data_IF_797221737550
#
_entry.id   IF_797221737550
#
_cell.length_a   1.000
_cell.length_b   1.000
_cell.length_c   1.000
_cell.angle_alpha   90.00
_cell.angle_beta   90.00
_cell.angle_gamma   90.00
#
_symmetry.space_group_name_H-M   'P 1'
#
loop_
_entity.id
_entity.type
_entity.pdbx_description
1 polymer ?
#
# COMPACT_ATOMS: atom_id res chain seq x y z
N UNK A 1 4.35 -9.17 -10.05
CA UNK A 1 3.29 -9.47 -9.04
C UNK A 1 2.46 -8.08 -9.06
N UNK A 2 1.08 -9.20 -9.00
CA UNK A 2 0.09 -7.92 -8.22
C UNK A 2 -0.82 -9.03 -7.53
N UNK A 3 -1.15 -8.38 -5.66
CA UNK A 3 -1.78 -9.57 -4.79
C UNK A 3 -3.11 -8.27 -4.47
N UNK A 4 -4.10 -8.50 -4.14
CA UNK A 4 -5.32 -8.10 -3.77
C UNK A 4 -6.27 -9.40 -2.64
N UNK A 5 -7.10 -8.92 -1.66
CA UNK A 5 -7.71 -9.60 -0.69
C UNK A 5 -8.97 -10.02 -1.90
N UNK A 6 -9.22 -9.26 -3.03
CA UNK A 6 -10.59 -9.26 -3.21
C UNK A 6 -10.26 -9.89 -4.31
N UNK A 7 -10.62 -11.42 -4.62
CA UNK A 7 -10.83 -12.39 -5.59
C UNK A 7 -11.42 -11.42 -6.84
N UNK A 8 -12.70 -10.17 -6.62
CA UNK A 8 -13.10 -9.79 -8.20
C UNK A 8 -12.43 -8.75 -8.69
N UNK A 9 -11.55 -8.16 -7.40
CA UNK A 9 -10.28 -6.88 -8.40
C UNK A 9 -9.58 -7.80 -9.26
N UNK A 10 -8.75 -9.08 -8.66
CA UNK A 10 -7.98 -9.57 -9.62
C UNK A 10 -8.74 -9.95 -10.60
N UNK A 11 -9.80 -10.39 -10.71
CA UNK A 11 -10.13 -10.73 -11.82
C UNK A 11 -10.19 -9.45 -13.11
N UNK A 12 -10.94 -8.53 -12.58
CA UNK A 12 -10.50 -7.49 -13.81
C UNK A 12 -9.28 -6.78 -14.05
N UNK A 13 -8.24 -7.24 -13.06
CA UNK A 13 -6.79 -7.21 -13.22
C UNK A 13 -6.08 -7.50 -13.91
N UNK A 14 -6.81 -9.14 -14.19
CA UNK A 14 -5.99 -10.43 -15.35
C UNK A 14 -6.94 -9.79 -16.08
N UNK A 15 -7.65 -8.97 -16.95
CA UNK A 15 -8.48 -8.57 -17.81
C UNK A 15 -7.72 -7.39 -18.60
N UNK A 16 -7.23 -6.43 -17.60
CA UNK A 16 -6.38 -5.61 -17.93
C UNK A 16 -5.11 -6.02 -18.54
N UNK A 17 -4.53 -6.61 -17.79
CA UNK A 17 -3.05 -7.47 -17.89
C UNK A 17 -3.22 -7.92 -19.55
N UNK A 18 -4.13 -8.63 -19.92
CA UNK A 18 -4.24 -9.28 -20.85
C UNK A 18 -4.32 -8.43 -22.29
N UNK A 19 -5.44 -7.22 -21.91
CA UNK A 19 -5.93 -6.23 -23.12
C UNK A 19 -4.74 -5.66 -22.88
N UNK A 20 -3.58 -5.29 -22.52
CA UNK A 20 -2.53 -4.32 -22.26
C UNK A 20 -1.36 -5.11 -22.61
N UNK A 21 -1.09 -6.63 -22.95
CA UNK A 21 -0.35 -7.87 -23.36
C UNK A 21 0.56 -7.86 -22.26
N UNK A 22 0.48 -7.45 -20.88
CA UNK A 22 1.31 -7.61 -19.17
C UNK A 22 1.60 -8.82 -19.36
N UNK A 23 2.51 -9.26 -18.93
CA UNK A 23 2.80 -10.39 -17.75
C UNK A 23 2.88 -10.48 -16.59
N UNK A 24 1.57 -10.72 -16.04
CA UNK A 24 1.74 -10.12 -14.24
C UNK A 24 1.26 -11.53 -13.57
N UNK A 25 1.99 -11.99 -12.68
CA UNK A 25 1.60 -13.02 -11.63
C UNK A 25 0.18 -12.68 -10.25
N UNK A 26 -0.72 -12.45 -10.66
CA UNK A 26 -1.96 -12.72 -9.82
C UNK A 26 -1.85 -13.39 -8.39
N UNK A 27 -2.03 -12.70 -7.35
CA UNK A 27 -2.52 -13.25 -6.36
C UNK A 27 -3.35 -12.77 -5.44
N UNK A 28 -4.35 -14.15 -4.66
CA UNK A 28 -5.45 -13.36 -4.08
C UNK A 28 -4.91 -13.73 -2.80
N UNK A 29 -4.64 -12.80 -1.82
CA UNK A 29 -3.98 -13.34 -0.38
C UNK A 29 -4.08 -11.63 0.83
N UNK A 30 -4.23 -11.88 1.95
CA UNK A 30 -4.31 -10.76 2.58
C UNK A 30 -2.80 -10.36 3.15
N UNK A 31 -2.08 -9.60 2.40
CA UNK A 31 -0.75 -9.07 2.92
C UNK A 31 -0.68 -8.99 4.51
N UNK A 32 -1.46 -8.82 5.12
CA UNK A 32 -1.12 -8.69 6.48
C UNK A 32 -1.10 -9.84 7.19
N UNK A 33 -1.31 -11.49 6.54
CA UNK A 33 -1.02 -12.63 7.44
C UNK A 33 0.85 -12.83 6.94
N UNK A 34 1.53 -12.92 7.83
CA UNK A 34 2.90 -13.21 7.61
C UNK A 34 2.89 -14.53 7.03
N UNK A 35 2.27 -15.40 6.99
CA UNK A 35 2.13 -16.76 5.87
C UNK A 35 2.25 -16.50 4.83
N UNK A 36 1.22 -15.61 4.22
CA UNK A 36 0.74 -15.23 2.85
C UNK A 36 2.49 -14.39 2.32
N UNK A 37 2.83 -13.52 3.28
CA UNK A 37 4.29 -12.92 3.26
C UNK A 37 5.10 -13.51 2.79
N UNK A 38 5.67 -14.88 3.09
CA UNK A 38 6.53 -15.52 3.20
C UNK A 38 6.56 -16.44 2.01
N UNK A 39 5.49 -16.91 1.34
CA UNK A 39 5.71 -17.22 -0.04
C UNK A 39 6.11 -16.32 -1.19
N UNK A 40 6.06 -15.07 -1.01
CA UNK A 40 5.77 -14.26 -2.42
C UNK A 40 7.46 -14.09 -2.64
N UNK A 41 7.76 -13.99 -4.04
CA UNK A 41 9.20 -13.96 -3.81
C UNK A 41 9.90 -12.46 -3.94
N UNK A 42 10.89 -12.44 -3.82
CA UNK A 42 11.92 -11.25 -3.84
C UNK A 42 11.46 -10.25 -4.67
N UNK A 43 11.15 -8.85 -4.32
CA UNK A 43 11.21 -7.75 -4.97
C UNK A 43 11.93 -6.75 -4.99
N UNK A 44 12.61 -5.78 -6.10
CA UNK A 44 13.64 -4.70 -6.25
C UNK A 44 12.16 -3.79 -6.02
N UNK A 45 11.45 -3.83 -6.28
CA UNK A 45 10.14 -2.34 -6.20
C UNK A 45 8.69 -3.15 -5.49
N UNK A 46 8.56 -2.27 -4.62
CA UNK A 46 7.47 -2.15 -3.68
C UNK A 46 6.40 -0.85 -4.55
N UNK A 47 5.50 -1.29 -5.11
CA UNK A 47 4.17 -0.10 -4.88
C UNK A 47 3.01 -0.26 -4.52
N UNK A 48 1.91 0.02 -3.88
CA UNK A 48 1.04 0.59 -2.99
C UNK A 48 0.21 1.51 -3.30
N UNK A 49 -1.13 1.56 -3.18
CA UNK A 49 -1.71 2.37 -2.97
C UNK A 49 -3.05 1.11 -1.39
N UNK A 50 -2.31 1.28 -0.30
CA UNK A 50 -2.99 0.18 0.52
C UNK A 50 -4.21 1.23 1.41
N UNK A 51 -5.55 0.66 2.00
CA UNK A 51 -6.03 1.14 2.65
C UNK A 51 -5.65 2.04 4.08
N UNK A 52 -6.04 3.19 3.70
CA UNK A 52 -4.95 4.43 4.79
C UNK A 52 -6.31 5.28 5.30
N UNK A 53 -7.45 5.17 5.50
CA UNK A 53 -8.77 6.19 5.70
C UNK A 53 -9.47 5.71 7.48
N UNK A 54 -9.04 6.22 8.21
CA UNK A 54 -9.92 6.33 9.55
C UNK A 54 -11.25 6.00 9.36
N UNK A 55 -11.60 4.70 10.15
CA UNK A 55 -13.28 4.61 10.07
C UNK A 55 -14.20 5.66 10.21
N UNK A 56 -13.72 5.99 11.29
CA UNK A 56 -14.20 7.44 12.02
C UNK A 56 -14.40 8.39 10.62
N UNK A 57 -13.67 8.66 9.84
CA UNK A 57 -13.85 9.62 8.75
C UNK A 57 -14.64 9.15 7.49
N UNK A 58 -15.33 8.38 8.01
CA UNK A 58 -16.33 7.48 6.94
C UNK A 58 -17.67 8.83 6.68
N UNK A 59 -17.79 9.24 7.96
CA UNK A 59 -19.25 10.01 8.06
C UNK A 59 -19.26 11.21 7.28
N UNK A 60 -17.80 12.12 6.60
CA UNK A 60 -17.66 13.16 6.35
C UNK A 60 -16.88 13.00 4.52
N UNK A 61 -16.90 11.66 4.49
CA UNK A 61 -16.24 11.37 3.20
C UNK A 61 -17.57 11.75 1.73
N UNK A 62 -17.23 11.89 0.55
CA UNK A 62 -18.30 12.10 -0.27
C UNK A 62 -19.35 10.79 -0.60
N UNK A 63 -20.21 10.78 -0.52
CA UNK A 63 -20.95 9.29 -0.81
C UNK A 63 -20.85 8.61 -2.00
N UNK A 64 -20.58 9.13 -3.05
CA UNK A 64 -20.32 8.73 -4.57
C UNK A 64 -19.08 7.73 -4.29
N UNK A 65 -18.13 7.58 -3.42
CA UNK A 65 -16.56 7.11 -3.03
C UNK A 65 -17.12 5.87 -2.54
N UNK A 66 -18.25 5.84 -1.18
CA UNK A 66 -18.74 5.45 0.40
C UNK A 66 -19.94 3.87 -0.68
N UNK A 67 -20.24 4.48 -1.64
CA UNK A 67 -21.51 3.31 -2.35
C UNK A 67 -20.79 2.56 -3.65
N UNK A 68 -19.52 2.81 -4.30
CA UNK A 68 -18.96 2.27 -5.06
C UNK A 68 -17.23 1.44 -4.80
N UNK A 69 -16.95 2.25 -3.71
CA UNK A 69 -15.73 1.77 -3.56
C UNK A 69 -15.75 0.42 -2.24
N UNK A 70 -15.23 -0.53 -2.24
CA UNK A 70 -15.65 -1.76 -0.86
C UNK A 70 -14.65 -0.87 0.26
N UNK A 71 -15.14 -0.98 1.48
CA UNK A 71 -14.97 -0.70 2.78
C UNK A 71 -14.00 -1.37 3.15
N UNK A 72 -12.88 -2.14 2.72
CA UNK A 72 -11.85 -3.23 2.68
C UNK A 72 -10.45 -2.43 1.82
N UNK A 73 -10.94 -1.90 0.50
CA UNK A 73 -10.05 -1.01 0.01
C UNK A 73 -9.56 0.48 0.61
N UNK A 74 -10.58 1.13 1.73
CA UNK A 74 -10.46 2.19 1.65
C UNK A 74 -9.97 2.57 3.15
N UNK A 75 -10.58 1.68 4.45
CA UNK A 75 -10.88 2.38 5.91
C UNK A 75 -9.52 0.90 6.13
N UNK A 76 -9.23 1.55 7.43
CA UNK A 76 -8.30 1.22 8.70
C UNK A 76 -8.99 1.56 9.79
N UNK A 77 -9.08 0.60 11.02
CA UNK A 77 -9.03 0.28 12.51
C UNK A 77 -8.35 2.21 12.95
N UNK A 78 -9.73 2.86 13.78
CA UNK A 78 -8.81 4.06 14.12
C UNK A 78 -7.67 4.60 14.62
N UNK A 79 -7.68 3.03 15.53
CA UNK A 79 -6.46 3.02 16.22
C UNK A 79 -5.04 2.88 15.79
N UNK A 80 -5.06 1.82 14.53
CA UNK A 80 -3.86 2.15 14.18
C UNK A 80 -3.62 2.45 12.54
N UNK A 81 -4.03 3.84 12.02
CA UNK A 81 -4.32 3.90 11.18
C UNK A 81 -3.22 4.24 9.71
N UNK A 82 -2.05 3.44 10.71
CA UNK A 82 -0.52 3.20 9.89
C UNK A 82 -0.35 1.43 9.36
N UNK A 83 -1.10 0.81 9.97
CA UNK A 83 -1.62 -0.51 10.01
C UNK A 83 -0.71 -1.11 8.39
N UNK A 84 -1.40 -1.18 7.59
CA UNK A 84 -0.02 -1.58 5.89
C UNK A 84 0.63 -0.86 5.95
N UNK A 85 0.84 0.28 6.39
CA UNK A 85 2.56 1.15 5.96
C UNK A 85 3.42 0.46 6.84
N UNK A 86 3.20 -0.03 7.98
CA UNK A 86 4.36 -0.71 8.86
C UNK A 86 4.35 -2.43 8.65
N UNK A 87 3.58 -2.93 7.54
CA UNK A 87 3.37 -3.89 7.34
C UNK A 87 4.46 -4.07 6.07
N UNK A 88 4.14 -2.86 5.28
CA UNK A 88 4.93 -2.82 4.09
C UNK A 88 6.26 -2.67 4.16
N UNK A 89 6.56 -1.82 5.44
CA UNK A 89 8.05 -1.72 5.34
C UNK A 89 8.90 -2.62 5.90
N UNK A 90 8.29 -3.85 7.00
CA UNK A 90 8.53 -4.59 7.85
C UNK A 90 8.78 -6.00 6.79
N UNK A 91 7.75 -5.86 5.67
CA UNK A 91 8.16 -6.68 4.93
C UNK A 91 9.61 -6.42 4.25
N UNK A 92 9.71 -5.69 3.62
CA UNK A 92 10.51 -5.04 2.90
C UNK A 92 11.81 -5.32 3.82
N UNK A 93 11.89 -4.57 5.01
CA UNK A 93 13.19 -4.94 5.53
C UNK A 93 13.40 -6.41 6.37
N UNK A 94 12.41 -7.31 6.08
CA UNK A 94 12.64 -8.96 6.32
C UNK A 94 13.36 -9.61 4.36
N UNK A 95 13.50 -8.76 3.90
CA UNK A 95 14.19 -9.40 2.35
C UNK A 95 15.80 -9.20 2.48
N UNK A 96 15.86 -10.41 2.53
CA UNK A 96 17.63 -10.53 2.77
C UNK A 96 18.20 -10.43 1.26
N UNK A 97 17.90 -9.69 0.50
CA UNK A 97 18.79 -9.40 -0.57
C UNK A 97 18.73 -7.77 -0.74
N UNK A 98 19.87 -7.12 -1.87
CA UNK A 98 19.60 -6.10 -2.33
C UNK A 98 18.89 -4.82 -1.98
N UNK A 99 18.93 -3.25 -1.70
CA UNK A 99 18.01 -2.61 -1.95
C UNK A 99 17.19 -2.51 -2.56
N UNK A 100 15.44 -2.43 -1.54
CA UNK A 100 14.42 -2.35 -2.42
C UNK A 100 13.67 -1.06 -2.46
N UNK A 101 13.01 -0.41 -3.67
CA UNK A 101 12.72 0.85 -3.55
C UNK A 101 10.93 0.20 -3.19
N UNK A 102 10.49 1.71 -2.20
CA UNK A 102 8.69 1.56 -1.79
C UNK A 102 8.48 2.88 -2.17
N UNK A 103 7.40 2.69 -2.91
CA UNK A 103 6.42 3.65 -3.14
C UNK A 103 5.11 2.82 -2.85
N UNK A 104 4.65 4.62 -1.89
CA UNK A 104 2.87 4.15 -1.09
C UNK A 104 2.25 5.60 -1.92
N UNK A 105 0.98 5.36 -2.17
CA UNK A 105 0.30 6.80 -1.60
C UNK A 105 -0.10 6.43 -0.46
N UNK A 106 -0.61 8.44 0.19
CA UNK A 106 -0.86 8.24 1.48
C UNK A 106 -2.10 8.90 1.95
N UNK A 107 -2.74 8.87 3.20
CA UNK A 107 -3.31 10.16 3.58
C UNK A 107 -2.68 11.17 4.01
N UNK A 108 -2.74 12.23 3.95
CA UNK A 108 -2.50 13.48 4.11
C UNK A 108 -1.99 13.93 5.35
N UNK A 109 -2.84 13.74 6.38
CA UNK A 109 -2.60 14.07 7.58
C UNK A 109 -1.84 12.74 8.59
N UNK A 110 -1.45 11.99 7.92
CA UNK A 110 -0.77 11.00 8.82
C UNK A 110 0.76 11.34 7.80
N UNK A 111 0.88 11.69 6.35
CA UNK A 111 2.00 11.85 6.03
C UNK A 111 3.39 11.81 6.95
N UNK A 112 3.22 12.77 7.43
CA UNK A 112 4.66 12.74 8.45
C UNK A 112 4.54 11.62 9.39
N UNK A 113 3.59 11.16 9.95
CA UNK A 113 3.52 10.12 10.83
C UNK A 113 4.05 8.91 9.60
N UNK A 114 3.74 8.72 9.03
CA UNK A 114 4.15 7.42 7.85
C UNK A 114 5.94 7.81 7.57
N UNK A 115 6.26 8.56 7.26
CA UNK A 115 7.82 8.99 6.82
C UNK A 115 8.29 8.66 8.32
N UNK A 116 8.10 9.47 9.45
CA UNK A 116 8.45 8.72 10.99
C UNK A 116 8.90 7.43 10.79
N UNK A 117 7.66 6.69 10.93
CA UNK A 117 7.56 5.38 10.63
C UNK A 117 8.45 4.58 9.63
N UNK A 118 8.71 4.86 8.30
CA UNK A 118 9.87 3.76 7.71
C UNK A 118 11.25 4.68 8.04
N UNK A 119 11.18 5.66 8.89
CA UNK A 119 12.72 5.82 8.99
C UNK A 119 13.10 5.21 10.25
N UNK A 120 12.39 5.42 11.51
CA UNK A 120 12.15 4.46 12.78
C UNK A 120 12.65 3.10 12.56
N UNK A 121 11.67 2.24 11.14
CA UNK A 121 11.89 0.95 11.08
C UNK A 121 13.43 0.60 10.13
N UNK A 122 14.14 1.88 9.97
CA UNK A 122 15.59 1.62 9.25
C UNK A 122 15.02 1.80 7.54
N UNK A 123 14.18 2.20 6.97
CA UNK A 123 14.40 2.95 5.46
C UNK A 123 15.08 4.05 5.81
N UNK A 124 15.75 4.32 4.24
CA UNK A 124 16.71 5.48 4.24
C UNK A 124 15.91 6.08 3.25
N UNK A 125 16.65 7.50 2.61
CA UNK A 125 16.23 8.25 1.56
C UNK A 125 14.33 8.45 1.14
N UNK A 126 13.74 8.57 2.91
CA UNK A 126 12.82 8.83 2.87
C UNK A 126 12.21 9.87 2.65
N UNK A 127 11.36 9.72 1.68
CA UNK A 127 10.44 11.33 1.07
C UNK A 127 8.80 11.08 0.71
N UNK A 128 8.36 12.58 1.07
CA UNK A 128 7.07 12.49 0.43
C UNK A 128 6.84 13.81 -0.27
N UNK A 129 5.54 13.54 -0.99
CA UNK A 129 5.47 14.29 -2.05
C UNK A 129 3.97 14.74 -2.28
N UNK A 130 3.87 15.73 -2.63
CA UNK A 130 2.44 16.26 -2.92
C UNK A 130 1.73 16.01 -4.03
N UNK A 131 0.75 16.01 -4.10
CA UNK A 131 -0.01 16.54 -5.89
C UNK A 131 -0.18 17.63 -6.59
N UNK A 132 -1.02 17.78 -7.30
CA UNK A 132 -1.29 18.82 -7.70
C UNK A 132 -2.23 20.02 -6.90
N UNK A 133 -2.32 19.46 -5.86
CA UNK A 133 -3.61 20.62 -5.08
C UNK A 133 -2.52 20.61 -3.49
N UNK A 134 -1.32 20.32 -4.14
CA UNK A 134 -1.06 21.18 -3.03
C UNK A 134 -0.82 19.79 -1.32
N UNK A 135 -1.43 18.74 -1.51
CA UNK A 135 -1.68 17.87 -0.32
C UNK A 135 -0.74 16.51 -0.47
N UNK A 136 -0.10 15.87 0.60
CA UNK A 136 0.69 15.18 0.90
C UNK A 136 0.01 13.94 0.51
N UNK A 137 0.84 13.04 -0.65
CA UNK A 137 -0.09 12.06 -1.37
C UNK A 137 1.08 11.12 -1.55
N UNK A 138 2.14 11.25 -1.62
CA UNK A 138 3.04 10.07 -1.89
C UNK A 138 4.17 9.84 -1.27
N UNK A 139 5.01 8.88 -0.90
CA UNK A 139 6.02 8.79 0.04
C UNK A 139 7.16 7.48 -1.00
N UNK A 140 8.25 7.84 -0.78
CA UNK A 140 8.56 6.93 -1.48
C UNK A 140 10.25 6.80 -0.32
N UNK A 141 10.70 5.71 -0.30
CA UNK A 141 11.44 4.88 0.51
C UNK A 141 12.59 4.12 -0.25
N UNK A 142 13.89 3.91 0.61
CA UNK A 142 14.44 2.43 -0.32
C UNK A 142 15.16 1.90 1.28
N UNK A 143 14.86 0.49 0.96
CA UNK A 143 15.51 -0.60 2.34
C UNK A 143 16.46 -0.93 1.59
N UNK A 144 18.06 -0.86 2.41
CA UNK A 144 19.41 -1.15 2.32
C UNK A 144 19.42 -2.33 2.01
#
# INVERSE_FOLDING_TARGET
WAIDISEQALVVAEQNAKTHHCDIHFKHMDFLDPAHQAILPKFDIIVSNPPYIPIQEKQTMDQHVIQHEPDSALFVPDDVPLLFYKAIAQYALQQSHGPIAIYCELHQDYALQTKKLFEQLGCTSVRIYKDLYENWRMLSAIKK
#
